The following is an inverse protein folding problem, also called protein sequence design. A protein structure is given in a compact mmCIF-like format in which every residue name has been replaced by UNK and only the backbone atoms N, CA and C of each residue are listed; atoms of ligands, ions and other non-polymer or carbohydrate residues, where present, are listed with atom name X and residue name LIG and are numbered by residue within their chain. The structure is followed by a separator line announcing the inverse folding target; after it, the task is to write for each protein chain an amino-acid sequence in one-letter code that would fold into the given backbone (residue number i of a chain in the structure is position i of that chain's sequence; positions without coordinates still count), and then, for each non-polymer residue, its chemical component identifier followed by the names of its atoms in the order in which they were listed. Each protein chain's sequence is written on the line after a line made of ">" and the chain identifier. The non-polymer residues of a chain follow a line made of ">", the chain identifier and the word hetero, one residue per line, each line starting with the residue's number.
data_IF_395011610383
#
_entry.id   IF_395011610383
#
_cell.length_a   1.000
_cell.length_b   1.000
_cell.length_c   1.000
_cell.angle_alpha   90.00
_cell.angle_beta   90.00
_cell.angle_gamma   90.00
#
_symmetry.space_group_name_H-M   'P 1'
#
loop_
_entity.id
_entity.type
_entity.pdbx_description
1 polymer ?
#
# COMPACT_ATOMS: atom_id res chain seq x y z
N UNK A 1 47.29 -5.28 45.10
CA UNK A 1 49.19 -4.83 45.13
C UNK A 1 49.37 -4.83 43.33
N UNK A 2 49.61 -3.33 43.15
CA UNK A 2 50.37 -3.60 41.67
C UNK A 2 49.67 -3.11 41.01
N UNK A 3 49.95 -2.01 39.65
CA UNK A 3 49.87 -0.76 38.91
C UNK A 3 49.69 -0.77 37.47
N UNK A 4 49.09 0.55 37.24
CA UNK A 4 48.94 1.18 36.05
C UNK A 4 49.71 1.13 35.03
N UNK A 5 49.41 1.98 34.07
CA UNK A 5 49.91 2.44 32.56
C UNK A 5 49.78 1.32 31.64
N UNK A 6 49.40 2.05 30.09
CA UNK A 6 49.65 3.10 29.72
C UNK A 6 49.84 2.54 28.33
N UNK A 7 48.76 2.86 27.23
CA UNK A 7 48.85 2.82 25.71
C UNK A 7 49.96 3.53 25.08
N UNK A 8 51.13 3.75 24.89
CA UNK A 8 51.97 3.95 23.93
C UNK A 8 52.04 4.08 22.35
N UNK A 9 51.05 4.63 21.75
CA UNK A 9 51.22 4.75 20.56
C UNK A 9 49.98 5.65 19.94
N UNK A 10 50.91 7.12 20.11
CA UNK A 10 50.29 8.18 19.24
C UNK A 10 51.08 9.19 19.34
N UNK A 11 52.46 8.97 18.44
CA UNK A 11 53.28 10.31 18.06
C UNK A 11 54.09 9.43 16.80
N UNK A 12 53.46 10.38 16.11
CA UNK A 12 53.85 10.56 14.16
C UNK A 12 52.74 11.08 13.40
N UNK A 13 51.95 12.01 13.50
CA UNK A 13 51.84 12.72 12.09
C UNK A 13 50.99 14.25 12.88
N UNK A 14 51.96 15.14 13.35
CA UNK A 14 50.98 16.30 14.49
C UNK A 14 52.50 17.65 13.79
N UNK A 15 53.65 17.36 13.02
CA UNK A 15 55.00 17.56 12.42
C UNK A 15 55.16 18.64 10.99
N UNK A 16 53.60 18.35 10.64
CA UNK A 16 53.92 18.95 8.97
C UNK A 16 52.58 20.08 8.42
N UNK A 17 51.90 20.54 9.58
CA UNK A 17 50.46 21.59 9.09
C UNK A 17 51.28 23.31 9.60
N UNK A 18 52.28 22.98 10.31
CA UNK A 18 53.10 24.57 10.87
C UNK A 18 53.82 25.05 10.23
N UNK A 19 54.09 24.78 9.00
CA UNK A 19 55.00 25.57 7.89
C UNK A 19 54.17 26.21 6.87
N UNK A 20 53.32 26.49 6.65
CA UNK A 20 52.17 27.27 5.49
C UNK A 20 51.82 28.59 6.14
N UNK A 21 51.81 28.26 7.10
CA UNK A 21 51.33 29.65 7.91
C UNK A 21 51.90 31.26 7.63
N UNK A 22 53.05 31.68 6.46
CA UNK A 22 52.80 33.24 6.22
C UNK A 22 52.92 33.53 4.70
N UNK A 23 51.43 33.06 4.79
CA UNK A 23 50.30 34.00 3.16
C UNK A 23 49.04 33.91 3.51
N UNK A 24 48.90 34.49 4.51
CA UNK A 24 47.36 34.57 4.76
C UNK A 24 47.06 36.22 5.19
N UNK A 25 48.36 36.77 6.01
CA UNK A 25 48.02 37.72 6.47
C UNK A 25 47.70 39.52 5.69
N UNK A 26 46.87 39.02 5.12
CA UNK A 26 46.65 40.83 4.49
C UNK A 26 45.42 40.14 3.52
N UNK A 27 44.31 39.16 4.15
CA UNK A 27 43.43 39.17 3.74
C UNK A 27 42.10 39.86 4.80
N UNK A 28 40.91 40.57 4.18
CA UNK A 28 40.02 41.66 5.03
C UNK A 28 39.54 40.96 5.31
N UNK A 29 39.16 41.28 6.77
CA UNK A 29 38.17 40.46 7.84
C UNK A 29 36.70 39.84 7.57
N UNK A 30 36.26 40.92 6.25
CA UNK A 30 34.73 40.26 5.84
C UNK A 30 35.15 39.05 5.16
N UNK A 31 35.77 38.37 4.69
CA UNK A 31 36.12 37.17 4.17
C UNK A 31 35.90 35.86 4.92
N UNK A 32 36.46 36.13 6.14
CA UNK A 32 36.46 35.36 6.97
C UNK A 32 34.92 34.79 7.99
N UNK A 33 34.25 35.59 7.98
CA UNK A 33 32.77 35.54 8.31
C UNK A 33 32.12 34.61 7.14
N UNK A 34 32.33 34.71 6.03
CA UNK A 34 31.48 34.04 4.78
C UNK A 34 32.05 32.74 4.48
N UNK A 35 33.33 32.31 5.25
CA UNK A 35 33.36 30.94 4.85
C UNK A 35 33.10 30.03 6.16
N UNK A 36 33.04 30.97 7.59
CA UNK A 36 32.61 30.32 8.25
C UNK A 36 31.20 30.11 8.23
N UNK A 37 30.53 31.19 7.58
CA UNK A 37 29.02 30.71 7.95
C UNK A 37 28.79 29.57 6.57
N UNK A 38 29.51 29.64 5.20
CA UNK A 38 29.34 28.56 4.09
C UNK A 38 29.52 27.07 4.82
N UNK A 39 30.44 27.27 6.06
CA UNK A 39 30.94 25.90 6.72
C UNK A 39 29.76 25.42 7.56
N UNK A 40 29.22 26.67 8.45
CA UNK A 40 28.16 26.30 9.34
C UNK A 40 26.83 25.81 8.82
N UNK A 41 26.68 25.78 7.88
CA UNK A 41 25.16 26.03 6.97
C UNK A 41 25.80 24.24 6.05
N UNK A 42 27.19 24.31 6.15
CA UNK A 42 27.12 22.43 5.42
C UNK A 42 26.88 22.10 6.69
N UNK A 43 26.92 22.47 7.72
CA UNK A 43 26.69 21.23 9.59
C UNK A 43 25.54 21.70 9.84
N UNK A 44 24.22 22.44 8.89
CA UNK A 44 22.88 22.20 9.16
C UNK A 44 23.01 20.59 8.87
N UNK A 45 22.27 20.00 9.80
CA UNK A 45 22.39 18.77 9.58
C UNK A 45 21.02 18.42 8.34
N UNK A 46 21.62 17.98 7.49
CA UNK A 46 20.55 17.28 5.78
C UNK A 46 20.05 16.37 7.07
N UNK A 47 19.02 16.12 7.38
CA UNK A 47 18.16 15.35 7.89
C UNK A 47 17.27 15.49 6.43
N UNK A 48 18.02 14.19 5.47
CA UNK A 48 17.67 13.63 5.13
C UNK A 48 16.91 12.26 5.56
N UNK A 49 15.88 12.69 5.75
CA UNK A 49 14.34 12.28 5.86
C UNK A 49 14.31 11.62 5.27
N UNK A 50 15.06 10.11 5.10
CA UNK A 50 14.54 9.10 3.94
C UNK A 50 12.94 9.29 4.15
N UNK A 51 12.72 9.27 3.22
CA UNK A 51 11.36 9.16 2.98
C UNK A 51 11.22 8.05 2.58
N UNK A 52 10.79 7.21 3.41
CA UNK A 52 10.53 5.42 3.20
C UNK A 52 9.64 5.64 2.25
N UNK A 53 9.66 5.99 0.89
CA UNK A 53 8.87 5.93 -0.39
C UNK A 53 8.71 4.20 -0.36
N UNK A 54 7.39 4.41 0.56
CA UNK A 54 6.62 2.76 0.03
C UNK A 54 6.71 2.31 -0.86
N UNK A 55 7.72 0.95 -1.22
CA UNK A 55 8.28 0.49 -2.54
C UNK A 55 6.94 -0.40 -3.28
N UNK A 56 5.92 -0.13 -2.53
CA UNK A 56 4.77 -0.57 -3.00
C UNK A 56 3.67 0.19 -2.79
N UNK A 57 2.90 0.99 -3.06
CA UNK A 57 1.61 1.47 -3.03
C UNK A 57 0.38 0.85 -2.44
N UNK A 58 0.37 -0.18 -3.43
CA UNK A 58 -0.59 -1.21 -3.52
C UNK A 58 -0.85 -2.09 -1.44
N UNK A 59 0.24 -1.50 -1.09
CA UNK A 59 -0.19 -2.21 0.68
C UNK A 59 -1.05 -1.05 1.18
N UNK A 60 -1.01 -0.16 1.00
CA UNK A 60 -1.79 1.01 1.80
C UNK A 60 -2.89 1.66 1.07
N UNK A 61 -2.89 1.61 -0.03
CA UNK A 61 -4.04 2.77 -1.11
C UNK A 61 -5.53 2.14 -0.22
N UNK A 62 -5.86 0.61 0.49
CA UNK A 62 -6.91 0.46 0.49
C UNK A 62 -7.50 0.85 1.92
N UNK A 63 -6.28 1.15 2.72
CA UNK A 63 -6.17 1.51 4.41
C UNK A 63 -6.87 3.03 4.12
N UNK A 64 -7.09 3.58 3.23
CA UNK A 64 -7.45 4.93 3.42
C UNK A 64 -8.76 4.84 3.66
N UNK A 65 -9.28 6.10 4.51
CA UNK A 65 -10.96 6.31 4.88
C UNK A 65 -11.74 6.66 3.23
N UNK A 66 -11.01 7.57 2.64
CA UNK A 66 -11.48 8.43 1.33
C UNK A 66 -11.97 7.28 0.25
N UNK A 67 -11.00 6.03 0.17
CA UNK A 67 -10.96 4.98 -0.46
C UNK A 67 -12.15 4.03 -0.16
N UNK A 68 -12.70 3.67 1.11
CA UNK A 68 -13.61 3.64 1.48
C UNK A 68 -15.14 3.90 1.32
N UNK A 69 -15.31 5.34 1.59
CA UNK A 69 -15.78 6.09 1.23
C UNK A 69 -16.57 6.31 -0.53
N UNK A 70 -14.85 6.50 -1.30
CA UNK A 70 -15.59 6.40 -3.02
C UNK A 70 -16.02 4.96 -3.23
N UNK A 71 -15.54 3.90 -2.77
CA UNK A 71 -15.98 2.36 -3.13
C UNK A 71 -17.57 2.18 -2.52
N UNK A 72 -18.36 3.03 -1.28
CA UNK A 72 -19.26 2.50 -0.79
C UNK A 72 -20.49 3.32 -1.97
N UNK A 73 -19.90 4.24 -2.52
CA UNK A 73 -20.12 6.12 -3.32
C UNK A 73 -20.24 5.06 -4.60
N UNK A 74 -19.38 4.40 -5.31
CA UNK A 74 -19.27 3.30 -6.30
C UNK A 74 -19.85 2.60 -6.51
N UNK A 75 -20.81 1.82 -5.40
CA UNK A 75 -21.97 0.66 -5.52
C UNK A 75 -23.37 1.25 -5.20
N UNK A 76 -23.33 2.49 -4.65
CA UNK A 76 -24.53 3.54 -5.16
C UNK A 76 -24.52 3.85 -6.43
N UNK A 77 -23.86 4.56 -6.80
CA UNK A 77 -23.82 4.78 -8.38
C UNK A 77 -23.79 4.16 -9.42
N UNK A 78 -23.27 3.19 -9.04
CA UNK A 78 -23.80 1.82 -9.99
C UNK A 78 -25.23 1.20 -9.99
N UNK A 79 -25.85 1.91 -9.28
CA UNK A 79 -27.31 1.07 -8.30
C UNK A 79 -28.06 1.93 -9.29
N UNK A 80 -27.59 3.09 -9.02
CA UNK A 80 -28.44 4.21 -9.57
C UNK A 80 -28.50 4.22 -10.98
N UNK A 81 -27.57 3.87 -11.38
CA UNK A 81 -27.49 3.88 -13.01
C UNK A 81 -28.48 2.63 -13.46
N UNK A 82 -28.15 1.74 -12.50
CA UNK A 82 -28.78 0.45 -13.14
C UNK A 82 -30.51 0.33 -13.08
N UNK A 83 -30.92 1.27 -12.09
CA UNK A 83 -32.02 2.00 -12.09
C UNK A 83 -32.92 2.56 -12.88
N UNK A 84 -32.02 3.24 -13.39
CA UNK A 84 -32.08 4.81 -14.24
C UNK A 84 -32.80 4.10 -15.82
N UNK A 85 -32.80 2.62 -16.25
CA UNK A 85 -33.10 1.97 -16.97
C UNK A 85 -34.35 1.08 -17.05
N UNK A 86 -35.56 1.99 -17.85
CA UNK A 86 -36.61 1.68 -17.91
C UNK A 86 -37.20 -0.21 -18.13
N UNK A 87 -36.68 -0.61 -18.15
CA UNK A 87 -37.00 -2.63 -18.84
C UNK A 87 -36.33 -3.17 -17.43
N UNK A 88 -35.97 -2.56 -16.22
CA UNK A 88 -35.14 -3.65 -15.05
C UNK A 88 -36.24 -3.66 -14.10
N UNK A 89 -36.94 -4.40 -13.69
CA UNK A 89 -37.50 -4.60 -12.37
C UNK A 89 -36.39 -4.45 -11.20
N UNK A 90 -37.05 -4.04 -9.90
CA UNK A 90 -36.11 -3.79 -8.82
C UNK A 90 -35.72 -4.33 -8.32
N UNK A 91 -36.11 -6.29 -8.16
CA UNK A 91 -35.27 -7.35 -7.81
C UNK A 91 -34.09 -7.45 -8.90
N UNK A 92 -34.39 -7.10 -10.40
CA UNK A 92 -33.26 -7.34 -11.09
C UNK A 92 -32.45 -6.31 -10.71
N UNK A 93 -32.78 -5.21 -10.89
CA UNK A 93 -31.49 -3.92 -10.32
C UNK A 93 -30.32 -4.96 -9.45
N UNK A 94 -30.90 -5.31 -8.13
CA UNK A 94 -30.63 -5.21 -7.09
C UNK A 94 -29.32 -6.80 -7.33
N UNK A 95 -29.99 -7.94 -8.05
CA UNK A 95 -29.25 -8.86 -8.32
C UNK A 95 -28.04 -8.51 -9.14
N UNK A 96 -27.78 -7.70 -10.49
CA UNK A 96 -27.51 -7.03 -11.53
C UNK A 96 -26.13 -6.39 -10.58
N UNK A 97 -26.52 -5.46 -9.53
CA UNK A 97 -25.30 -4.87 -8.45
C UNK A 97 -24.64 -5.44 -8.48
N UNK A 98 -25.45 -6.59 -7.28
CA UNK A 98 -24.59 -7.63 -6.71
C UNK A 98 -23.69 -8.48 -7.73
N UNK A 99 -24.35 -8.84 -8.55
CA UNK A 99 -23.07 -9.81 -9.50
C UNK A 99 -21.92 -8.61 -10.25
N UNK A 100 -22.05 -7.67 -10.46
CA UNK A 100 -21.55 -6.46 -11.20
C UNK A 100 -20.86 -5.87 -10.22
N UNK A 101 -20.89 -5.91 -8.87
CA UNK A 101 -20.03 -5.56 -7.67
C UNK A 101 -19.16 -7.09 -7.57
N UNK A 102 -19.50 -8.04 -7.22
CA UNK A 102 -18.66 -9.57 -7.02
C UNK A 102 -17.44 -9.58 -7.96
N UNK A 103 -17.94 -9.47 -9.46
CA UNK A 103 -17.17 -9.58 -10.82
C UNK A 103 -16.14 -8.38 -10.71
N UNK A 104 -16.26 -7.23 -10.70
CA UNK A 104 -15.70 -6.48 -10.70
C UNK A 104 -14.97 -6.95 -9.10
N UNK A 105 -14.90 -7.12 -8.45
CA UNK A 105 -14.15 -6.98 -6.81
C UNK A 105 -12.89 -8.50 -7.27
N UNK A 106 -13.86 -9.28 -7.99
CA UNK A 106 -13.03 -10.66 -8.16
C UNK A 106 -11.98 -10.25 -9.02
N UNK A 107 -12.01 -9.30 -10.05
CA UNK A 107 -11.29 -9.35 -11.33
C UNK A 107 -10.10 -8.39 -10.42
N UNK A 108 -10.47 -7.11 -9.86
CA UNK A 108 -9.59 -6.07 -8.87
C UNK A 108 -8.82 -7.04 -7.98
N UNK A 109 -9.76 -7.81 -7.04
CA UNK A 109 -8.48 -7.61 -6.18
C UNK A 109 -7.91 -9.60 -6.15
N UNK A 110 -8.47 -10.17 -6.88
CA UNK A 110 -7.83 -11.86 -7.30
C UNK A 110 -7.30 -12.23 -8.94
N UNK A 111 -7.68 -11.19 -10.13
CA UNK A 111 -6.70 -11.52 -11.40
C UNK A 111 -5.77 -10.34 -11.36
N UNK A 112 -5.81 -8.87 -11.05
CA UNK A 112 -5.12 -8.01 -11.33
C UNK A 112 -3.62 -8.45 -10.33
N UNK A 113 -2.68 -8.41 -11.06
CA UNK A 113 -1.30 -8.61 -10.31
C UNK A 113 -0.29 -7.56 -10.90
N UNK A 114 0.76 -7.23 -9.78
CA UNK A 114 2.21 -6.42 -9.71
C UNK A 114 1.62 -4.70 -9.79
N UNK A 115 2.28 -3.78 -9.62
CA UNK A 115 2.39 -2.52 -9.86
C UNK A 115 2.23 -1.55 -10.80
N UNK A 116 0.78 -1.36 -11.06
CA UNK A 116 0.78 -0.83 -12.41
C UNK A 116 1.38 0.56 -12.84
N UNK A 117 2.32 0.97 -11.31
CA UNK A 117 2.87 2.81 -11.93
C UNK A 117 3.85 3.38 -10.98
N UNK A 118 4.76 1.74 -10.66
CA UNK A 118 5.67 2.10 -9.96
C UNK A 118 6.84 1.66 -11.06
N UNK A 119 8.02 1.47 -11.22
CA UNK A 119 8.73 0.78 -11.74
C UNK A 119 9.25 -0.39 -11.84
N UNK A 120 9.74 -1.70 -12.88
CA UNK A 120 9.45 -2.65 -12.97
C UNK A 120 10.12 -3.16 -11.44
N UNK A 121 9.38 -3.45 -10.45
CA UNK A 121 9.85 -4.23 -9.25
C UNK A 121 10.48 -5.55 -10.18
N UNK A 122 11.63 -5.73 -9.87
CA UNK A 122 12.30 -7.56 -10.33
C UNK A 122 11.53 -8.18 -9.48
N UNK A 123 11.06 -7.63 -7.97
CA UNK A 123 10.95 -8.48 -6.70
C UNK A 123 9.56 -9.43 -6.95
N UNK A 124 9.01 -10.45 -5.78
CA UNK A 124 8.00 -10.98 -5.71
C UNK A 124 6.52 -10.00 -5.75
N UNK A 125 6.59 -8.86 -5.66
CA UNK A 125 5.30 -7.90 -5.66
C UNK A 125 4.88 -8.49 -7.56
N UNK A 126 5.70 -8.74 -8.75
CA UNK A 126 4.80 -8.66 -9.86
C UNK A 126 3.60 -9.87 -9.66
N UNK A 127 3.83 -10.71 -8.29
CA UNK A 127 3.83 -12.00 -8.75
C UNK A 127 1.83 -12.39 -8.09
N UNK A 128 2.21 -11.35 -7.12
CA UNK A 128 0.85 -11.36 -5.89
C UNK A 128 -0.01 -10.57 -6.88
N UNK A 129 -1.20 -10.92 -6.50
CA UNK A 129 -2.64 -10.40 -6.54
C UNK A 129 -2.23 -8.94 -5.63
N UNK A 130 -3.65 -7.84 -6.04
CA UNK A 130 -3.89 -7.07 -5.41
C UNK A 130 -4.37 -7.35 -3.64
N UNK A 131 -5.18 -8.32 -3.84
CA UNK A 131 -5.52 -9.12 -2.47
C UNK A 131 -3.94 -9.44 -1.30
N UNK A 132 -3.47 -10.35 -2.37
CA UNK A 132 -2.24 -10.32 -1.15
C UNK A 132 -0.96 -9.82 -1.30
N UNK A 133 -1.37 -8.57 -1.59
CA UNK A 133 -0.26 -7.67 -1.41
C UNK A 133 -0.76 -6.79 -0.16
N UNK A 134 -2.11 -6.10 -0.64
CA UNK A 134 -2.97 -5.14 0.65
C UNK A 134 -2.37 -5.78 2.28
N UNK A 135 -1.94 -4.61 2.64
CA UNK A 135 -1.20 -4.39 4.63
C UNK A 135 -0.32 -5.15 4.67
N UNK A 136 0.68 -5.41 3.65
CA UNK A 136 2.27 -6.34 3.14
C UNK A 136 1.35 -7.96 3.91
N UNK A 137 0.15 -8.46 3.22
CA UNK A 137 -0.34 -9.76 3.73
C UNK A 137 -0.56 -9.91 5.07
N UNK A 138 -0.91 -8.83 5.61
CA UNK A 138 -0.90 -9.31 7.54
C UNK A 138 -2.73 -9.68 7.34
N UNK A 139 -2.87 -10.48 7.87
CA UNK A 139 -4.37 -11.03 7.75
C UNK A 139 -5.57 -10.00 8.74
N UNK A 140 -6.34 -10.25 8.67
CA UNK A 140 -7.58 -9.89 9.34
C UNK A 140 -7.47 -7.43 10.00
N UNK A 141 -6.66 -7.89 9.05
CA UNK A 141 -6.69 -6.04 9.31
C UNK A 141 -8.31 -5.10 8.80
N UNK A 142 -8.25 -4.16 9.42
CA UNK A 142 -9.32 -3.25 8.98
C UNK A 142 -9.82 -3.14 7.65
N UNK A 143 -8.92 -3.10 6.77
CA UNK A 143 -9.14 -3.07 4.86
C UNK A 143 -9.66 -4.57 4.26
N UNK A 144 -9.04 -5.46 4.98
CA UNK A 144 -9.32 -6.79 4.68
C UNK A 144 -11.30 -7.14 5.05
N UNK A 145 -11.08 -7.07 6.55
CA UNK A 145 -12.44 -6.99 6.90
C UNK A 145 -13.76 -6.50 6.21
N UNK A 146 -13.34 -5.45 5.94
CA UNK A 146 -14.13 -4.22 4.99
C UNK A 146 -14.37 -4.70 3.71
N UNK A 147 -13.71 -5.17 2.91
CA UNK A 147 -14.24 -5.61 1.94
C UNK A 147 -14.29 -6.58 1.90
N UNK A 148 -14.33 -7.77 3.03
CA UNK A 148 -14.94 -8.85 2.97
C UNK A 148 -16.70 -8.50 3.12
N UNK A 149 -16.47 -7.74 4.46
CA UNK A 149 -18.13 -7.73 5.51
C UNK A 149 -19.03 -6.92 4.25
N UNK A 150 -18.74 -5.96 2.89
CA UNK A 150 -18.92 -5.13 1.62
C UNK A 150 -20.29 -6.47 1.01
N UNK A 151 -19.37 -7.38 0.80
CA UNK A 151 -20.26 -7.97 -0.30
C UNK A 151 -21.40 -8.70 -0.06
N UNK A 152 -21.22 -9.83 1.77
CA UNK A 152 -22.03 -10.17 2.33
C UNK A 152 -23.18 -9.39 2.66
N UNK A 153 -22.96 -7.80 3.01
CA UNK A 153 -24.12 -6.73 3.59
C UNK A 153 -24.58 -7.00 2.20
N UNK A 154 -23.65 -6.41 0.61
CA UNK A 154 -24.45 -6.32 -0.14
C UNK A 154 -25.89 -7.29 -0.72
N UNK A 155 -25.27 -8.82 -0.30
CA UNK A 155 -26.17 -9.83 -0.84
C UNK A 155 -27.18 -10.07 0.29
N UNK A 156 -26.77 -9.72 1.54
CA UNK A 156 -28.25 -9.44 2.62
C UNK A 156 -29.07 -8.69 1.94
N UNK A 157 -29.01 -7.42 1.90
CA UNK A 157 -29.80 -6.25 1.41
C UNK A 157 -30.52 -6.62 -0.03
N UNK A 158 -29.64 -7.54 -1.23
CA UNK A 158 -30.16 -7.87 -2.30
C UNK A 158 -30.78 -9.43 -2.05
N UNK A 159 -30.71 -10.08 -1.48
CA UNK A 159 -31.85 -11.01 -1.08
C UNK A 159 -33.15 -10.41 -0.23
N UNK A 160 -33.20 -9.27 0.74
CA UNK A 160 -34.18 -9.15 0.98
C UNK A 160 -34.86 -7.83 0.21
N UNK A 161 -34.42 -7.48 -0.94
CA UNK A 161 -35.34 -6.73 -1.94
C UNK A 161 -35.83 -7.45 -3.24
N UNK A 162 -35.31 -9.10 -3.22
CA UNK A 162 -35.55 -9.96 -4.49
C UNK A 162 -36.82 -10.76 -3.28
N UNK A 163 -36.87 -10.47 -2.66
CA UNK A 163 -38.19 -10.97 -1.65
C UNK A 163 -37.87 -12.58 -1.35
N UNK A 164 -36.36 -13.23 -1.42
CA UNK A 164 -35.74 -14.54 -1.08
C UNK A 164 -36.63 -15.05 -2.41
N UNK A 165 -36.71 -14.81 -3.84
CA UNK A 165 -36.91 -15.21 -4.64
C UNK A 165 -36.16 -16.17 -4.98
N UNK A 166 -36.23 -17.97 -5.67
CA UNK A 166 -35.04 -18.80 -5.41
C UNK A 166 -34.12 -18.53 -6.32
N UNK A 167 -34.08 -17.67 -7.77
CA UNK A 167 -33.70 -17.89 -8.82
C UNK A 167 -32.40 -16.73 -8.72
N UNK A 168 -33.25 -15.86 -8.01
CA UNK A 168 -32.36 -14.58 -7.25
C UNK A 168 -31.24 -14.85 -6.07
N UNK A 169 -31.72 -15.60 -5.56
CA UNK A 169 -30.87 -16.42 -4.42
C UNK A 169 -30.09 -17.07 -4.58
N UNK A 170 -30.12 -17.86 -5.05
CA UNK A 170 -29.30 -18.92 -5.89
C UNK A 170 -27.83 -18.27 -6.75
N UNK A 171 -28.79 -17.24 -7.98
CA UNK A 171 -27.11 -16.48 -8.41
C UNK A 171 -26.70 -15.82 -7.53
N UNK A 172 -27.37 -14.65 -6.46
CA UNK A 172 -26.30 -13.91 -5.45
C UNK A 172 -25.59 -14.78 -4.89
N UNK A 173 -25.89 -16.14 -4.17
CA UNK A 173 -25.13 -17.08 -3.70
C UNK A 173 -24.09 -17.42 -4.11
N UNK A 174 -23.71 -17.55 -5.41
CA UNK A 174 -22.98 -18.60 -6.67
C UNK A 174 -21.92 -17.33 -6.75
N UNK A 175 -22.42 -16.17 -6.92
CA UNK A 175 -21.35 -15.03 -6.50
C UNK A 175 -20.99 -14.68 -6.16
N UNK A 176 -21.62 -14.20 -4.49
CA UNK A 176 -20.83 -14.38 -3.36
C UNK A 176 -19.90 -15.27 -2.92
N UNK A 177 -19.72 -16.54 -3.20
CA UNK A 177 -18.90 -17.88 -3.06
C UNK A 177 -17.82 -17.27 -4.14
N UNK A 178 -17.80 -17.26 -5.04
CA UNK A 178 -17.10 -17.15 -6.21
C UNK A 178 -15.91 -15.88 -5.36
N UNK A 179 -16.54 -15.23 -4.53
CA UNK A 179 -15.36 -13.73 -3.98
C UNK A 179 -15.21 -14.44 -2.31
N UNK A 180 -15.71 -14.94 -1.39
CA UNK A 180 -15.18 -15.02 -1.03
C UNK A 180 -14.97 -16.68 -0.10
N UNK A 181 -14.36 -17.53 -1.34
CA UNK A 181 -13.45 -18.35 -1.32
C UNK A 181 -12.16 -18.16 -1.54
N UNK A 182 -11.42 -16.95 -2.22
CA UNK A 182 -10.88 -16.50 -2.83
C UNK A 182 -9.33 -15.50 -1.47
N UNK A 183 -10.80 -15.20 -0.34
CA UNK A 183 -10.37 -14.45 0.74
C UNK A 183 -9.84 -14.97 1.88
N UNK A 184 -10.41 -16.20 2.12
CA UNK A 184 -10.20 -17.47 3.03
C UNK A 184 -8.99 -17.54 3.52
N UNK A 185 -8.01 -17.18 4.22
CA UNK A 185 -7.05 -17.40 4.85
C UNK A 185 -6.21 -18.61 4.66
N UNK A 186 -6.41 -19.86 4.57
CA UNK A 186 -6.15 -21.10 4.26
C UNK A 186 -5.71 -21.30 2.70
N UNK A 187 -6.28 -20.47 1.77
CA UNK A 187 -5.73 -19.84 0.42
C UNK A 187 -4.92 -19.08 0.19
N UNK A 188 -4.00 -18.23 1.32
CA UNK A 188 -2.87 -17.45 1.47
C UNK A 188 -1.81 -18.24 0.68
N UNK A 189 -1.33 -17.50 -0.63
CA UNK A 189 -0.98 -18.06 -1.57
C UNK A 189 -0.62 -19.43 -2.38
N UNK A 190 -1.66 -20.28 -1.96
CA UNK A 190 -2.08 -21.26 -2.57
C UNK A 190 -3.62 -20.92 -3.76
N UNK A 191 -3.32 -20.68 -4.68
CA UNK A 191 -4.39 -20.30 -5.74
C UNK A 191 -5.04 -21.94 -6.18
N UNK A 192 -6.47 -21.60 -6.19
CA UNK A 192 -7.54 -22.75 -6.16
C UNK A 192 -7.17 -23.62 -7.17
N UNK A 193 -5.92 -23.43 -8.33
CA UNK A 193 -5.21 -24.35 -9.07
C UNK A 193 -3.76 -24.26 -9.29
N UNK A 194 -3.25 -24.16 -8.27
CA UNK A 194 -1.84 -24.63 -8.39
C UNK A 194 -0.94 -23.83 -9.30
N UNK A 195 -1.56 -23.13 -10.12
CA UNK A 195 -0.65 -22.20 -11.73
C UNK A 195 0.36 -21.15 -11.07
N UNK A 196 0.90 -20.73 -9.73
CA UNK A 196 1.56 -20.35 -9.29
C UNK A 196 2.58 -20.65 -8.15
N UNK A 197 2.97 -22.11 -8.32
CA UNK A 197 4.05 -22.97 -7.37
C UNK A 197 5.21 -22.15 -8.36
N UNK A 198 6.13 -21.46 -6.97
CA UNK A 198 7.54 -21.23 -7.20
C UNK A 198 8.34 -22.03 -6.41
#
# INVERSE_FOLDING_TARGET
>A
MGPLHGGFWLASSLVEWQSLLPLCADLPLTLLGSVQDCLSDASASMNVGTAHSEVNPNTRVMNSRGIWLSYVLGIGLLHVILLSIPFFSVPVVWTLTNIIHNMSMYIFLHTVKGTPFETPDQGKARLLTHWEQMDYGVQFTASRKFLTITPIVLYFLTSFYTKYDRIHFIINTISLMSVLIPKLPQLHGVRIFGINKY
#
